data_IF_759913472715
#
_entry.id   IF_759913472715
#
_cell.length_a   1.000
_cell.length_b   1.000
_cell.length_c   1.000
_cell.angle_alpha   90.00
_cell.angle_beta   90.00
_cell.angle_gamma   90.00
#
_symmetry.space_group_name_H-M   'P 1'
#
loop_
_entity.id
_entity.type
_entity.pdbx_description
1 polymer ?
#
# COMPACT_ATOMS: atom_id res chain seq x y z
N UNK A 1 23.99 -15.93 0.68
CA UNK A 1 24.60 -14.70 1.32
C UNK A 1 22.64 -13.95 2.01
N UNK A 2 21.76 -14.10 0.95
CA UNK A 2 20.67 -13.64 0.95
C UNK A 2 19.55 -13.91 1.70
N UNK A 3 19.60 -15.20 1.73
CA UNK A 3 19.05 -15.82 2.70
C UNK A 3 19.15 -16.09 4.70
N UNK A 4 20.33 -15.84 4.29
CA UNK A 4 20.84 -15.73 6.28
C UNK A 4 20.23 -14.14 6.95
N UNK A 5 20.56 -13.40 5.81
CA UNK A 5 20.07 -11.89 6.35
C UNK A 5 18.66 -11.70 5.94
N UNK A 6 17.58 -12.63 5.20
CA UNK A 6 16.31 -12.69 5.42
C UNK A 6 16.11 -13.52 6.73
N UNK A 7 16.63 -14.41 7.55
CA UNK A 7 15.89 -15.30 8.71
C UNK A 7 16.51 -14.13 9.63
N UNK A 8 17.75 -14.09 10.01
CA UNK A 8 17.78 -12.71 10.76
C UNK A 8 17.07 -11.64 11.00
N UNK A 9 16.69 -10.73 10.21
CA UNK A 9 15.55 -10.10 9.99
C UNK A 9 14.03 -10.73 9.94
N UNK A 10 13.80 -12.00 9.80
CA UNK A 10 12.12 -12.34 10.51
C UNK A 10 12.56 -12.57 11.94
N UNK A 11 13.71 -12.85 12.47
CA UNK A 11 13.62 -13.35 13.67
C UNK A 11 13.86 -12.08 14.43
N UNK A 12 14.21 -10.96 13.99
CA UNK A 12 14.12 -9.27 14.78
C UNK A 12 12.28 -9.02 14.53
N UNK A 13 12.10 -9.14 13.51
CA UNK A 13 10.52 -8.85 13.61
C UNK A 13 9.82 -9.55 14.17
N UNK A 14 10.08 -10.97 14.47
CA UNK A 14 8.86 -11.66 15.42
C UNK A 14 9.17 -11.00 16.93
N UNK A 15 10.51 -10.63 17.04
CA UNK A 15 10.60 -10.82 18.74
C UNK A 15 9.72 -9.14 18.84
N UNK A 16 10.43 -8.25 17.84
CA UNK A 16 9.33 -7.04 18.16
C UNK A 16 8.19 -7.16 18.53
N UNK A 17 7.32 -7.68 17.39
CA UNK A 17 6.28 -8.40 18.12
C UNK A 17 6.32 -9.19 18.92
N UNK A 18 6.60 -10.16 19.63
CA UNK A 18 6.23 -10.76 20.97
C UNK A 18 6.83 -9.62 21.65
N UNK A 19 7.53 -8.70 22.27
CA UNK A 19 7.98 -7.73 22.83
C UNK A 19 7.19 -6.86 23.09
N UNK A 20 6.40 -6.18 21.63
CA UNK A 20 5.26 -5.57 21.57
C UNK A 20 4.15 -6.41 22.54
N UNK A 21 3.39 -7.65 21.87
CA UNK A 21 2.39 -8.03 22.58
C UNK A 21 2.57 -7.99 24.37
N UNK A 22 3.66 -8.15 24.83
CA UNK A 22 4.37 -8.54 26.27
C UNK A 22 3.73 -6.86 26.67
N UNK A 23 4.05 -5.80 26.03
CA UNK A 23 4.04 -4.34 26.88
C UNK A 23 2.45 -3.93 26.42
N UNK A 24 1.38 -4.64 25.34
CA UNK A 24 0.23 -4.50 24.76
C UNK A 24 0.00 -5.53 24.14
N UNK A 25 -0.68 -6.25 25.11
CA UNK A 25 -1.94 -6.90 24.93
C UNK A 25 -2.71 -7.16 23.79
N UNK A 26 -3.30 -5.50 23.27
CA UNK A 26 -4.22 -5.49 22.13
C UNK A 26 -3.68 -5.63 20.97
N UNK A 27 -2.45 -5.47 21.09
CA UNK A 27 -1.44 -5.55 19.43
C UNK A 27 -1.59 -7.26 19.08
N UNK A 28 -2.13 -8.01 20.36
CA UNK A 28 -2.66 -9.39 19.60
C UNK A 28 -3.67 -9.63 19.16
N UNK A 29 -4.72 -8.74 19.97
CA UNK A 29 -5.94 -8.68 19.53
C UNK A 29 -6.20 -8.02 17.95
N UNK A 30 -5.68 -7.08 17.67
CA UNK A 30 -5.30 -6.52 16.54
C UNK A 30 -4.90 -7.41 15.08
N UNK A 31 -3.91 -7.83 15.64
CA UNK A 31 -3.25 -8.96 14.87
C UNK A 31 -4.61 -9.81 14.24
N UNK A 32 -5.11 -10.52 15.32
CA UNK A 32 -6.02 -11.86 15.26
C UNK A 32 -7.23 -11.07 13.73
N UNK A 33 -7.80 -9.48 14.75
CA UNK A 33 -8.14 -8.77 13.71
C UNK A 33 -8.30 -9.09 11.85
N UNK A 34 -6.75 -8.53 11.66
CA UNK A 34 -6.24 -8.57 10.69
C UNK A 34 -6.67 -9.93 10.09
N UNK A 35 -5.51 -11.11 10.15
CA UNK A 35 -5.74 -12.41 10.03
C UNK A 35 -7.22 -13.17 9.43
N UNK A 36 -8.38 -12.91 10.65
CA UNK A 36 -9.27 -12.89 9.77
C UNK A 36 -10.20 -11.87 8.81
N UNK A 37 -9.58 -10.80 8.33
CA UNK A 37 -9.81 -10.01 7.73
C UNK A 37 -9.43 -10.15 6.05
N UNK A 38 -8.18 -10.73 6.21
CA UNK A 38 -7.83 -11.46 4.85
C UNK A 38 -8.96 -11.94 4.40
N UNK A 39 -8.38 -12.02 3.09
CA UNK A 39 -9.45 -12.82 1.45
C UNK A 39 -8.37 -13.35 0.59
N UNK A 40 -8.72 -14.73 0.64
CA UNK A 40 -8.13 -15.51 -0.02
C UNK A 40 -8.42 -15.45 -1.61
N UNK A 41 -9.41 -14.44 -2.10
CA UNK A 41 -9.77 -13.50 -3.16
C UNK A 41 -8.54 -12.86 -3.50
N UNK A 42 -8.16 -13.38 -4.48
CA UNK A 42 -7.33 -12.39 -5.56
C UNK A 42 -7.98 -11.59 -6.45
N UNK A 43 -7.89 -10.40 -6.45
CA UNK A 43 -8.30 -9.31 -7.17
C UNK A 43 -7.77 -9.50 -8.33
N UNK A 44 -7.88 -9.19 -9.88
CA UNK A 44 -7.36 -9.59 -11.07
C UNK A 44 -7.73 -8.65 -12.08
N UNK A 45 -7.19 -7.05 -11.68
CA UNK A 45 -7.08 -6.14 -12.73
C UNK A 45 -5.54 -5.79 -13.07
N UNK A 46 -4.72 -6.12 -13.62
CA UNK A 46 -3.35 -5.62 -13.79
C UNK A 46 -3.25 -3.91 -13.98
N UNK A 47 -3.80 -3.30 -14.83
CA UNK A 47 -4.04 -1.72 -15.43
C UNK A 47 -4.42 -1.22 -13.92
N UNK A 48 -5.43 -1.65 -13.66
CA UNK A 48 -5.40 -0.86 -11.56
C UNK A 48 -4.73 -1.32 -11.02
N UNK A 49 -4.37 -2.29 -10.59
CA UNK A 49 -3.11 -2.36 -9.53
C UNK A 49 -1.81 -2.18 -10.20
N UNK A 50 -1.49 -1.72 -11.19
CA UNK A 50 -0.05 -1.04 -11.53
C UNK A 50 -0.71 0.62 -11.53
N UNK A 51 -1.53 1.34 -11.30
CA UNK A 51 -1.98 2.96 -11.58
C UNK A 51 -2.08 2.71 -9.83
N UNK A 52 -2.83 2.21 -8.91
CA UNK A 52 -2.68 2.61 -7.46
C UNK A 52 -1.19 2.01 -6.61
N UNK A 53 -0.31 0.58 -7.16
CA UNK A 53 1.42 1.08 -7.19
C UNK A 53 1.98 1.86 -7.41
N UNK A 54 1.63 2.55 -8.20
CA UNK A 54 2.20 3.71 -9.05
C UNK A 54 1.89 5.35 -8.49
N UNK A 55 0.45 5.12 -7.57
CA UNK A 55 -0.08 6.29 -6.83
C UNK A 55 0.18 6.03 -5.61
N UNK A 56 -0.03 4.89 -4.91
CA UNK A 56 0.04 4.28 -3.56
C UNK A 56 1.52 4.33 -2.92
N UNK A 57 2.04 3.08 -3.16
CA UNK A 57 3.50 1.95 -2.79
C UNK A 57 3.90 1.44 -4.20
N UNK A 58 4.97 2.55 -4.72
CA UNK A 58 5.62 2.34 -5.99
C UNK A 58 6.59 0.88 -5.66
N UNK A 59 6.92 0.61 -4.59
CA UNK A 59 8.15 0.01 -4.56
C UNK A 59 7.38 -1.45 -3.59
N UNK A 60 5.94 -1.36 -3.87
CA UNK A 60 4.80 -1.96 -2.71
C UNK A 60 6.23 -3.92 -2.63
N UNK A 61 6.29 -4.47 -4.12
CA UNK A 61 7.10 -5.71 -3.95
C UNK A 61 8.64 -5.57 -3.38
N UNK A 62 8.80 -4.68 -3.43
CA UNK A 62 10.23 -4.04 -2.60
C UNK A 62 10.61 -4.26 -1.00
N UNK A 63 9.63 -4.53 -0.38
CA UNK A 63 9.88 -4.09 1.04
C UNK A 63 8.79 -5.09 1.93
N UNK A 64 9.14 -5.34 3.22
CA UNK A 64 8.41 -6.20 3.90
C UNK A 64 7.80 -5.63 5.34
N UNK A 65 6.45 -4.91 4.80
CA UNK A 65 5.34 -4.01 5.32
C UNK A 65 5.93 -2.45 6.14
N UNK A 66 7.11 -2.13 5.57
CA UNK A 66 7.69 -0.51 6.07
C UNK A 66 8.59 -0.38 5.04
N UNK A 67 8.76 0.33 4.01
CA UNK A 67 9.70 1.28 2.98
C UNK A 67 10.44 2.25 3.78
N UNK A 68 11.76 1.75 4.07
CA UNK A 68 12.91 1.94 4.86
C UNK A 68 13.38 3.58 3.99
N UNK A 69 13.28 3.70 2.32
CA UNK A 69 13.37 4.23 1.39
C UNK A 69 12.40 5.58 1.02
N UNK A 70 11.27 5.26 1.86
CA UNK A 70 10.28 5.94 1.72
C UNK A 70 10.06 7.36 2.92
N UNK A 71 10.16 6.46 3.66
CA UNK A 71 10.79 7.24 5.55
C UNK A 71 11.59 7.75 4.96
N UNK A 72 12.98 7.61 4.75
CA UNK A 72 13.88 8.09 4.87
C UNK A 72 14.01 9.41 3.87
N UNK A 73 12.79 9.47 2.73
CA UNK A 73 12.85 10.59 1.92
C UNK A 73 11.93 11.31 2.49
N UNK A 74 11.07 11.11 2.78
CA UNK A 74 9.45 11.30 3.75
C UNK A 74 10.28 12.98 4.68
N UNK A 75 11.15 11.67 5.68
CA UNK A 75 11.78 12.85 6.51
C UNK A 75 12.52 13.82 5.73
N UNK A 76 13.61 13.27 4.94
CA UNK A 76 13.97 14.65 4.45
C UNK A 76 13.18 15.87 3.59
N UNK A 77 12.22 15.75 3.24
CA UNK A 77 11.46 16.15 2.52
C UNK A 77 10.56 17.31 3.69
N UNK A 78 10.36 16.33 4.72
CA UNK A 78 9.64 17.44 5.45
C UNK A 78 10.44 18.29 6.29
N UNK A 79 11.71 18.05 6.67
CA UNK A 79 12.53 18.49 7.28
C UNK A 79 13.02 19.80 6.35
N UNK A 80 13.57 19.55 5.37
CA UNK A 80 14.62 19.96 4.61
C UNK A 80 14.04 20.81 3.39
N UNK A 81 12.83 20.53 2.77
CA UNK A 81 11.52 21.02 1.99
C UNK A 81 10.66 21.74 2.36
N UNK A 82 10.09 21.63 3.39
CA UNK A 82 8.84 21.73 4.80
C UNK A 82 8.03 21.16 3.37
N UNK A 83 7.61 20.35 2.96
CA UNK A 83 6.70 19.25 2.48
C UNK A 83 6.46 18.01 2.60
N UNK A 84 5.02 18.02 3.09
CA UNK A 84 4.49 16.97 3.70
C UNK A 84 4.28 15.69 2.77
N UNK A 85 5.30 14.85 2.45
CA UNK A 85 5.77 13.41 1.98
C UNK A 85 4.69 12.24 2.43
N UNK A 86 3.71 11.43 2.09
CA UNK A 86 3.55 10.05 2.97
C UNK A 86 4.95 9.40 2.36
N UNK A 87 4.96 8.56 3.51
CA UNK A 87 6.11 7.28 3.86
C UNK A 87 5.24 5.99 4.13
N UNK A 88 4.06 6.05 4.09
CA UNK A 88 3.38 4.87 4.37
C UNK A 88 3.20 3.66 3.44
N UNK A 89 3.55 2.31 3.78
CA UNK A 89 3.08 1.09 2.52
C UNK A 89 2.00 1.02 2.94
N UNK A 90 1.25 0.32 1.57
CA UNK A 90 -0.12 -0.26 1.62
C UNK A 90 -0.50 -1.52 2.62
N UNK A 91 0.27 -2.22 3.33
CA UNK A 91 0.24 -3.04 4.77
C UNK A 91 0.15 -2.13 5.65
N UNK A 92 0.52 -0.71 5.75
CA UNK A 92 0.42 0.18 7.82
C UNK A 92 -1.19 0.60 7.26
N UNK A 93 -1.57 0.86 5.63
CA UNK A 93 -2.97 1.43 5.61
C UNK A 93 -3.67 0.52 5.35
N UNK A 94 -3.34 -0.84 5.26
CA UNK A 94 -4.52 -2.21 5.58
C UNK A 94 -4.52 -2.50 7.22
N UNK A 95 -3.61 -2.35 7.94
CA UNK A 95 -3.37 -2.61 9.39
C UNK A 95 -4.21 -1.46 9.56
N UNK A 96 -4.36 -0.44 9.21
CA UNK A 96 -4.95 0.68 9.91
C UNK A 96 -6.90 0.88 9.51
N UNK A 97 -6.72 0.28 8.48
CA UNK A 97 -8.35 0.07 7.85
C UNK A 97 -9.17 -0.79 8.79
N UNK A 98 -8.38 -1.91 8.98
CA UNK A 98 -8.77 -3.44 9.67
C UNK A 98 -9.32 -3.02 10.81
N UNK A 99 -7.72 -2.66 11.54
CA UNK A 99 -8.24 -2.49 13.15
C UNK A 99 -9.29 -1.28 13.77
N UNK A 100 -9.27 0.08 12.75
CA UNK A 100 -10.28 0.98 13.14
C UNK A 100 -9.59 1.92 13.58
N UNK A 101 -8.40 2.11 13.77
CA UNK A 101 -7.63 3.16 14.72
C UNK A 101 -7.50 4.20 14.45
N UNK A 102 -7.92 5.12 14.34
CA UNK A 102 -8.47 6.22 13.57
C UNK A 102 -7.40 7.73 14.54
N UNK A 103 -6.56 7.54 15.62
CA UNK A 103 -6.28 8.31 16.42
C UNK A 103 -4.47 9.26 16.01
N UNK A 104 -4.11 10.39 16.01
CA UNK A 104 -3.41 10.76 14.63
C UNK A 104 -2.39 10.64 16.20
N UNK A 105 -1.69 9.69 16.37
CA UNK A 105 -0.57 9.15 17.28
C UNK A 105 0.66 8.63 16.58
N UNK A 106 1.67 9.26 17.14
CA UNK A 106 2.98 7.95 17.12
C UNK A 106 2.71 6.68 17.34
N UNK A 107 2.37 6.46 18.62
CA UNK A 107 2.03 4.85 18.97
C UNK A 107 1.02 3.77 18.34
N UNK A 108 -0.08 5.26 17.72
CA UNK A 108 -0.35 3.93 16.44
C UNK A 108 0.53 3.89 15.19
N UNK A 109 1.28 4.85 14.89
CA UNK A 109 2.41 4.65 14.11
C UNK A 109 3.38 3.53 14.53
N UNK A 110 3.87 3.68 15.23
CA UNK A 110 4.84 2.37 15.83
C UNK A 110 3.57 0.95 15.58
N UNK A 111 2.77 0.79 16.37
CA UNK A 111 1.42 0.15 16.32
C UNK A 111 2.00 -0.68 14.25
N UNK A 112 1.32 0.08 13.71
CA UNK A 112 1.35 -0.19 12.10
C UNK A 112 2.55 -0.43 11.90
N UNK A 113 3.41 -0.24 11.74
CA UNK A 113 4.79 -0.33 11.46
C UNK A 113 5.04 -2.42 11.79
N UNK A 114 5.03 -2.51 12.71
CA UNK A 114 5.07 -4.01 13.87
C UNK A 114 3.96 -5.04 12.71
N UNK A 115 2.41 -4.54 13.15
CA UNK A 115 1.76 -5.31 12.51
C UNK A 115 2.07 -5.44 10.88
N UNK A 116 1.89 -4.27 10.46
CA UNK A 116 2.12 -4.29 8.67
C UNK A 116 3.58 -5.12 8.94
N UNK A 117 4.83 -5.25 9.39
CA UNK A 117 5.42 -5.83 9.60
C UNK A 117 5.11 -7.92 9.12
N UNK A 118 4.78 -7.68 10.06
CA UNK A 118 4.17 -8.98 10.86
C UNK A 118 2.92 -10.01 9.50
N UNK A 119 2.50 -8.54 9.00
CA UNK A 119 1.43 -9.25 8.31
C UNK A 119 1.92 -9.25 6.80
N UNK A 120 3.32 -8.84 6.34
CA UNK A 120 3.73 -9.47 5.40
C UNK A 120 4.99 -10.10 5.28
N UNK A 121 4.93 -10.67 6.85
CA UNK A 121 5.75 -12.21 7.53
C UNK A 121 4.51 -13.35 7.12
N UNK A 122 3.66 -13.20 6.85
CA UNK A 122 2.03 -14.45 7.49
C UNK A 122 1.58 -14.39 5.62
N UNK A 123 1.20 -13.40 5.38
CA UNK A 123 0.52 -12.99 3.65
C UNK A 123 1.53 -13.11 2.75
N UNK A 124 1.16 -13.19 1.76
CA UNK A 124 1.55 -12.92 0.35
C UNK A 124 1.24 -11.63 0.13
N UNK A 125 1.83 -10.89 -0.76
CA UNK A 125 1.76 -9.61 -1.14
C UNK A 125 0.28 -9.53 -1.67
N UNK A 126 0.10 -10.41 -2.77
CA UNK A 126 -1.38 -10.40 -3.53
C UNK A 126 -2.55 -10.35 -2.26
N UNK A 127 -2.55 -11.35 -1.79
CA UNK A 127 -3.46 -11.50 -0.65
C UNK A 127 -3.98 -10.30 0.10
N UNK A 128 -2.49 -9.53 0.64
CA UNK A 128 -2.40 -7.99 1.19
C UNK A 128 -3.19 -7.23 0.13
N UNK A 129 -2.63 -7.13 -0.85
CA UNK A 129 -3.37 -6.08 -1.90
C UNK A 129 -4.27 -6.11 -2.22
N UNK A 130 -5.03 -7.46 -2.56
CA UNK A 130 -6.19 -7.86 -2.71
C UNK A 130 -7.02 -7.36 -1.55
N UNK A 131 -6.96 -7.72 -0.14
CA UNK A 131 -7.67 -7.65 1.20
C UNK A 131 -7.37 -5.72 1.02
N UNK A 132 -6.56 -4.68 0.99
CA UNK A 132 -6.46 -3.97 0.56
C UNK A 132 -7.51 -3.10 0.17
N UNK A 133 -7.33 -3.77 -1.87
CA UNK A 133 -8.14 -2.92 -2.37
C UNK A 133 -9.91 -3.15 -2.21
N UNK A 134 -10.13 -4.52 -1.38
CA UNK A 134 -11.39 -4.93 -1.17
C UNK A 134 -12.25 -4.48 -0.21
N UNK A 135 -11.56 -4.39 1.03
CA UNK A 135 -11.89 -3.38 2.07
C UNK A 135 -11.44 -2.36 2.44
N UNK A 136 -10.70 -1.25 1.41
CA UNK A 136 -10.89 0.12 1.62
C UNK A 136 -11.93 0.38 1.53
N UNK A 137 -12.22 1.46 2.90
CA UNK A 137 -13.29 1.82 3.18
C UNK A 137 -13.23 3.44 2.66
N UNK A 138 -14.28 3.66 1.76
CA UNK A 138 -14.55 5.11 1.29
C UNK A 138 -16.17 6.00 2.01
N UNK A 139 -16.02 6.90 1.32
CA UNK A 139 -17.46 7.72 2.41
C UNK A 139 -18.60 7.25 2.17
N UNK A 140 -19.48 7.44 2.55
CA UNK A 140 -20.84 6.71 2.00
C UNK A 140 -21.12 5.56 2.55
N UNK A 141 -20.22 4.74 3.41
CA UNK A 141 -20.48 3.57 3.74
C UNK A 141 -19.73 2.56 2.45
N UNK A 142 -19.54 3.12 1.49
CA UNK A 142 -18.98 2.21 0.62
C UNK A 142 -17.74 1.60 0.83
N UNK A 143 -17.59 -0.22 0.76
CA UNK A 143 -16.30 -0.38 1.24
C UNK A 143 -15.78 -1.51 -0.56
N UNK A 144 -14.78 -1.21 -0.83
CA UNK A 144 -13.73 -1.58 -1.77
C UNK A 144 -14.02 -1.04 -2.83
N UNK A 145 -13.09 -1.34 -3.70
CA UNK A 145 -13.34 -0.41 -5.59
C UNK A 145 -13.78 -0.92 -6.40
N UNK A 146 -14.32 -2.11 -6.07
CA UNK A 146 -15.29 -3.12 -6.76
C UNK A 146 -16.66 -1.92 -6.83
N UNK A 147 -17.08 -1.74 -5.54
CA UNK A 147 -18.70 -1.44 -4.96
C UNK A 147 -18.30 0.23 -4.89
N UNK A 148 -17.03 1.16 -4.89
CA UNK A 148 -16.87 2.13 -5.51
C UNK A 148 -16.98 2.37 -6.66
N UNK A 149 -16.68 1.27 -8.10
CA UNK A 149 -16.59 1.76 -9.02
C UNK A 149 -18.08 1.29 -9.51
N UNK A 150 -18.94 0.50 -9.20
CA UNK A 150 -20.32 0.01 -9.11
C UNK A 150 -21.29 1.16 -8.78
N UNK A 151 -21.21 1.94 -7.40
CA UNK A 151 -21.46 2.94 -7.54
C UNK A 151 -21.26 4.73 -8.30
N UNK A 152 -20.13 4.51 -8.72
CA UNK A 152 -19.30 5.08 -9.78
C UNK A 152 -20.05 4.84 -11.25
N UNK A 153 -20.64 4.34 -11.43
CA UNK A 153 -21.54 3.63 -12.65
C UNK A 153 -20.93 3.16 -13.96
N UNK A 154 -19.88 2.33 -13.70
CA UNK A 154 -18.86 1.72 -14.46
C UNK A 154 -18.10 0.14 -13.63
N UNK A 155 -18.19 -0.02 -15.05
CA UNK A 155 -17.21 -1.80 -15.42
C UNK A 155 -15.50 -1.44 -15.15
N UNK A 156 -15.07 -2.21 -14.14
CA UNK A 156 -13.54 -2.36 -13.81
C UNK A 156 -13.11 -2.89 -15.14
N UNK A 157 -13.48 -3.81 -15.75
CA UNK A 157 -13.07 -4.47 -16.91
C UNK A 157 -13.22 -3.87 -18.12
N UNK A 158 -13.74 -2.72 -18.09
CA UNK A 158 -14.06 -1.73 -19.53
C UNK A 158 -13.67 -0.09 -19.32
N UNK A 159 -12.61 -0.16 -17.68
CA UNK A 159 -12.54 0.86 -17.31
C UNK A 159 -11.27 1.59 -18.08
N UNK A 160 -11.60 2.92 -18.82
CA UNK A 160 -10.26 3.55 -18.80
C UNK A 160 -9.17 4.19 -17.96
N UNK A 161 -8.27 4.47 -17.91
CA UNK A 161 -6.98 4.54 -17.54
C UNK A 161 -7.23 6.33 -16.59
N UNK A 162 -7.99 7.04 -17.23
CA UNK A 162 -9.09 8.14 -16.15
C UNK A 162 -9.74 7.47 -15.38
N UNK A 163 -10.11 6.33 -15.15
CA UNK A 163 -11.65 5.90 -14.10
C UNK A 163 -10.47 5.21 -13.07
N UNK A 164 -9.40 4.80 -13.82
CA UNK A 164 -7.99 3.78 -13.00
C UNK A 164 -7.69 4.93 -11.72
N UNK A 165 -6.89 6.55 -12.46
CA UNK A 165 -6.82 7.13 -11.80
C UNK A 165 -7.32 8.02 -10.66
N UNK A 166 -8.83 8.11 -11.38
CA UNK A 166 -9.69 8.54 -10.42
C UNK A 166 -9.65 7.65 -9.28
N UNK A 167 -10.04 6.24 -9.46
CA UNK A 167 -10.07 5.08 -8.21
C UNK A 167 -8.57 4.95 -7.52
N UNK A 168 -7.63 5.59 -7.73
CA UNK A 168 -6.30 5.55 -6.77
C UNK A 168 -6.22 7.29 -6.66
N UNK A 169 -6.80 7.85 -6.67
CA UNK A 169 -6.76 9.46 -6.09
C UNK A 169 -8.00 9.28 -5.03
N UNK A 170 -8.87 8.43 -5.18
CA UNK A 170 -10.11 8.00 -4.09
C UNK A 170 -9.40 7.44 -2.79
N UNK A 171 -8.28 6.68 -3.18
CA UNK A 171 -7.40 6.37 -1.74
C UNK A 171 -6.86 7.36 -0.79
N UNK A 172 -6.56 8.39 -1.42
CA UNK A 172 -5.97 9.57 -0.57
C UNK A 172 -7.39 10.54 -0.09
N UNK A 173 -8.16 10.27 -1.03
CA UNK A 173 -9.38 11.22 -1.06
C UNK A 173 -10.79 10.43 -0.35
N UNK A 174 -10.98 9.98 0.36
CA UNK A 174 -12.09 8.68 0.53
C UNK A 174 -13.38 9.92 0.65
N UNK A 175 -13.46 11.02 1.03
CA UNK A 175 -14.42 11.85 1.11
C UNK A 175 -14.43 13.11 -0.09
N UNK A 176 -15.81 12.58 -1.04
CA UNK A 176 -15.53 13.67 -2.20
C UNK A 176 -16.25 15.18 -1.61
N UNK A 177 -15.53 16.36 -1.97
CA UNK A 177 -16.76 17.22 -1.85
C UNK A 177 -17.09 18.09 -3.16
N UNK A 178 -18.17 18.60 -3.54
CA UNK A 178 -18.37 19.44 -4.62
C UNK A 178 -17.07 20.27 -5.39
N UNK A 179 -16.73 20.24 -6.41
CA UNK A 179 -16.12 20.88 -6.71
C UNK A 179 -14.56 21.13 -6.40
N UNK A 180 -13.36 19.65 -6.04
CA UNK A 180 -12.70 19.30 -5.17
C UNK A 180 -11.28 19.52 -6.10
N UNK A 181 -10.92 20.46 -6.48
CA UNK A 181 -9.56 20.44 -7.18
C UNK A 181 -8.34 19.37 -6.46
N UNK A 182 -7.87 19.67 -5.51
CA UNK A 182 -6.70 18.99 -5.08
C UNK A 182 -7.30 17.01 -5.70
N UNK A 183 -8.38 16.61 -5.83
CA UNK A 183 -8.81 15.28 -6.33
C UNK A 183 -8.44 15.85 -7.50
N UNK A 184 -9.04 16.53 -8.76
CA UNK A 184 -8.79 16.37 -9.96
C UNK A 184 -7.26 16.22 -10.14
N UNK A 185 -6.32 17.11 -10.02
CA UNK A 185 -5.22 17.53 -10.03
C UNK A 185 -4.26 16.25 -9.60
N UNK A 186 -4.87 15.59 -8.54
CA UNK A 186 -4.21 13.91 -8.24
C UNK A 186 -4.46 13.16 -9.73
N UNK A 187 -5.68 13.39 -9.76
CA UNK A 187 -6.34 12.24 -11.02
C UNK A 187 -5.14 12.52 -12.39
N UNK A 188 -5.10 13.33 -12.64
CA UNK A 188 -4.22 14.31 -13.55
C UNK A 188 -2.55 13.43 -13.47
N UNK A 189 -2.67 13.90 -12.42
CA UNK A 189 -1.09 13.78 -11.92
C UNK A 189 -0.95 11.63 -11.89
N UNK A 190 -1.77 11.14 -11.06
CA UNK A 190 -1.52 9.82 -11.93
C UNK A 190 -1.74 9.42 -13.30
N UNK A 191 -2.87 10.18 -13.82
CA UNK A 191 -3.07 9.69 -15.40
C UNK A 191 -1.97 9.73 -16.00
N UNK A 192 -0.65 11.41 -15.93
CA UNK A 192 0.41 11.60 -16.43
C UNK A 192 1.14 10.44 -16.44
N UNK A 193 1.46 9.98 -14.66
CA UNK A 193 2.65 9.35 -14.33
C UNK A 193 2.24 7.81 -14.78
N UNK A 194 1.24 7.60 -15.26
CA UNK A 194 0.77 6.08 -15.34
C UNK A 194 0.78 5.94 -16.75
N UNK A 195 0.59 7.21 -17.43
CA UNK A 195 0.55 7.01 -19.38
C UNK A 195 2.16 6.80 -19.69
N UNK A 196 3.13 8.03 -18.91
CA UNK A 196 4.67 7.77 -18.84
C UNK A 196 5.06 6.26 -18.51
N UNK A 197 4.77 6.01 -18.05
CA UNK A 197 5.31 4.25 -17.30
C UNK A 197 4.67 3.25 -18.17
N UNK A 198 3.69 3.77 -19.33
CA UNK A 198 3.27 2.51 -20.23
C UNK A 198 4.32 2.13 -21.28
N UNK A 199 5.45 2.78 -21.14
CA UNK A 199 6.42 2.56 -23.12
C UNK A 199 7.09 1.29 -22.59
N UNK A 200 7.47 0.58 -23.44
CA UNK A 200 6.60 -0.34 -23.86
C UNK A 200 7.12 -1.91 -23.51
N UNK A 201 6.22 -2.69 -23.38
CA UNK A 201 5.88 -3.95 -22.94
C UNK A 201 7.13 -4.92 -23.19
N UNK A 202 8.16 -5.16 -22.07
CA UNK A 202 8.99 -6.13 -22.08
C UNK A 202 8.35 -6.91 -20.72
N UNK A 203 7.68 -7.85 -20.49
CA UNK A 203 7.48 -8.64 -19.78
C UNK A 203 6.83 -7.91 -17.99
N UNK A 204 5.87 -8.21 -17.60
CA UNK A 204 6.00 -7.92 -16.06
C UNK A 204 6.84 -9.02 -15.51
N UNK A 205 7.13 -10.07 -15.65
CA UNK A 205 8.32 -11.25 -15.21
C UNK A 205 9.75 -10.82 -15.61
N UNK A 206 10.24 -10.04 -16.85
CA UNK A 206 11.15 -9.60 -16.88
C UNK A 206 11.79 -8.29 -16.15
N UNK A 207 10.97 -7.69 -15.77
CA UNK A 207 11.13 -6.30 -14.43
C UNK A 207 11.82 -7.00 -13.15
N UNK A 208 11.54 -8.12 -12.80
CA UNK A 208 11.85 -8.89 -11.88
C UNK A 208 13.60 -9.48 -11.93
N UNK A 209 14.02 -9.48 -13.26
CA UNK A 209 15.24 -10.14 -13.66
C UNK A 209 16.16 -9.22 -13.77
N UNK A 210 15.65 -7.87 -14.84
CA UNK A 210 16.51 -7.03 -15.21
C UNK A 210 16.91 -5.65 -14.26
N UNK A 211 15.72 -5.43 -13.42
CA UNK A 211 15.90 -4.49 -11.67
C UNK A 211 17.27 -5.36 -10.90
N UNK A 212 16.92 -7.01 -10.86
CA UNK A 212 18.27 -7.43 -9.73
C UNK A 212 19.06 -7.29 -10.85
N UNK A 213 19.85 -7.41 -11.87
CA UNK A 213 20.40 -7.58 -12.65
C UNK A 213 21.23 -6.30 -12.58
N UNK A 214 20.78 -5.18 -12.73
CA UNK A 214 21.08 -3.73 -12.84
C UNK A 214 21.68 -3.04 -11.78
N UNK A 215 21.39 -4.22 -10.48
CA UNK A 215 21.69 -3.18 -9.31
C UNK A 215 23.26 -4.29 -8.91
N UNK A 216 23.07 -5.52 -9.40
CA UNK A 216 24.90 -5.88 -9.40
C UNK A 216 25.68 -5.88 -10.14
N UNK A 217 25.65 -4.69 -10.90
CA UNK A 217 26.56 -4.31 -11.96
C UNK A 217 26.98 -3.37 -11.48
N UNK A 218 26.49 -2.20 -11.02
CA UNK A 218 27.52 -0.98 -10.09
C UNK A 218 27.84 -0.67 -9.03
N UNK A 219 28.37 -1.35 -7.93
CA UNK A 219 29.33 -1.22 -7.39
C UNK A 219 29.57 -2.59 -6.90
#
# INVERSE_FOLDING_TARGET
>A
MLRIFNQHAAIIVRSLYFIACFFNSSIRTDFQTIERSILSRIFNNPELIRTILLAEDKRFFEHSGIDIRAIARASYRSIFCNRLEGGSTIEQQYVRIVTERRDISLSRKIRECILATKLSETFSKDEILSSYLLKYKFAGNVQGIEELACQMNFDLTLASMDKFSLLAARLKYPFVKPNYPLLLQRVSMISKLSNITRLPQQNVQEINKTFLLGLVSKV
#
